data_IF_385643486759
#
_entry.id   IF_385643486759
#
_cell.length_a   1.000
_cell.length_b   1.000
_cell.length_c   1.000
_cell.angle_alpha   90.00
_cell.angle_beta   90.00
_cell.angle_gamma   90.00
#
_symmetry.space_group_name_H-M   'P 1'
#
loop_
_entity.id
_entity.type
_entity.pdbx_description
1 polymer ?
#
# COMPACT_ATOMS: atom_id res chain seq x y z
N UNK A 1 0.80 10.37 -11.68
CA UNK A 1 -0.41 11.63 -12.15
C UNK A 1 -1.95 10.99 -11.56
N UNK A 2 -1.50 9.53 -12.51
CA UNK A 2 -3.36 8.49 -12.28
C UNK A 2 -3.41 8.25 -10.99
N UNK A 3 -2.69 7.73 -10.53
CA UNK A 3 -3.09 7.53 -9.30
C UNK A 3 -3.56 8.40 -8.13
N UNK A 4 -3.61 9.94 -8.15
CA UNK A 4 -3.99 10.65 -7.33
C UNK A 4 -4.89 11.75 -8.08
N UNK A 5 -5.38 11.17 -9.19
CA UNK A 5 -7.05 11.62 -10.18
C UNK A 5 -8.32 10.63 -8.84
N UNK A 6 -8.60 11.50 -7.88
CA UNK A 6 -9.73 10.57 -6.78
C UNK A 6 -10.75 11.67 -6.32
N UNK A 7 -11.76 11.02 -5.79
CA UNK A 7 -11.97 12.49 -5.02
C UNK A 7 -11.97 12.66 -4.07
N UNK A 8 -11.77 14.14 -3.82
CA UNK A 8 -10.86 14.55 -1.99
C UNK A 8 -12.20 15.77 -1.62
N UNK A 9 -12.37 15.72 -0.56
CA UNK A 9 -13.29 16.53 -0.06
C UNK A 9 -12.47 17.18 0.45
N UNK A 10 -12.53 18.65 0.10
CA UNK A 10 -12.27 19.80 0.17
C UNK A 10 -10.20 20.27 -0.26
N UNK A 11 -10.24 18.94 -1.15
CA UNK A 11 -9.05 18.43 -1.78
C UNK A 11 -7.69 18.90 -0.83
N UNK A 12 -7.85 18.06 0.36
CA UNK A 12 -6.85 18.36 1.44
C UNK A 12 -6.17 17.65 1.30
N UNK A 13 -5.50 16.31 -0.02
CA UNK A 13 -5.03 15.61 -0.16
C UNK A 13 -4.28 14.89 1.15
N UNK A 14 -5.41 14.08 1.75
CA UNK A 14 -4.50 13.49 2.85
C UNK A 14 -4.18 12.39 2.79
N UNK A 15 -3.31 12.30 1.74
CA UNK A 15 -2.30 10.75 1.50
C UNK A 15 -0.69 11.63 1.07
N UNK A 16 0.00 10.84 1.46
CA UNK A 16 1.54 10.87 0.48
C UNK A 16 1.69 9.57 -0.07
N UNK A 17 2.67 10.04 -1.43
CA UNK A 17 3.43 8.67 -2.60
C UNK A 17 4.42 8.34 -2.50
N UNK A 18 5.40 7.32 -1.65
CA UNK A 18 7.16 6.81 -1.71
C UNK A 18 7.19 6.07 -2.83
N UNK A 19 7.83 6.45 -3.84
CA UNK A 19 8.16 5.55 -4.72
C UNK A 19 9.55 5.00 -4.23
N UNK A 20 9.55 3.80 -4.09
CA UNK A 20 10.48 2.97 -3.78
C UNK A 20 10.91 1.79 -5.09
N UNK A 21 12.11 2.34 -5.28
CA UNK A 21 12.94 1.77 -6.37
C UNK A 21 14.54 2.12 -6.25
N UNK A 22 14.47 0.78 -7.60
CA UNK A 22 16.66 0.53 -7.06
C UNK A 22 16.76 0.16 -5.89
N UNK A 23 18.20 0.53 -5.61
CA UNK A 23 18.76 -0.01 -4.47
C UNK A 23 17.85 0.36 -3.18
N UNK A 24 16.80 1.33 -3.06
CA UNK A 24 16.18 1.33 -1.85
C UNK A 24 15.27 0.37 -1.54
N UNK A 25 14.98 -1.03 -2.48
CA UNK A 25 13.96 -1.72 -2.20
C UNK A 25 14.94 -3.00 -1.45
N UNK A 26 16.38 -3.19 -1.99
CA UNK A 26 17.34 -3.81 -1.12
C UNK A 26 17.81 -3.34 0.32
N UNK A 27 18.08 -1.89 0.12
CA UNK A 27 18.43 -1.12 1.18
C UNK A 27 17.24 -1.68 2.77
N UNK A 28 16.31 -1.29 2.05
CA UNK A 28 15.07 -1.48 3.48
C UNK A 28 14.76 -2.48 3.61
N UNK A 29 15.06 -3.61 2.58
CA UNK A 29 15.05 -5.36 3.34
C UNK A 29 15.63 -5.35 4.51
N UNK A 30 16.91 -4.88 4.06
CA UNK A 30 18.57 -5.16 4.58
C UNK A 30 18.59 -4.15 6.43
N UNK A 31 17.59 -2.90 5.98
CA UNK A 31 18.59 -2.29 7.16
C UNK A 31 16.89 -1.83 8.16
N UNK A 32 15.88 -2.15 7.47
CA UNK A 32 14.90 -2.03 8.40
C UNK A 32 13.81 -3.30 8.38
N UNK A 33 13.67 -4.11 7.72
CA UNK A 33 12.56 -5.31 7.84
C UNK A 33 13.42 -6.15 8.68
N UNK A 34 14.79 -6.76 8.30
CA UNK A 34 15.35 -8.10 8.37
C UNK A 34 15.60 -7.64 10.19
N UNK A 35 15.91 -6.00 10.51
CA UNK A 35 16.40 -5.96 12.34
C UNK A 35 15.12 -6.36 12.78
N UNK A 36 13.92 -5.46 12.46
CA UNK A 36 12.73 -5.36 12.63
C UNK A 36 11.96 -6.67 12.98
N UNK A 37 11.96 -8.13 11.88
CA UNK A 37 11.96 -9.02 12.47
C UNK A 37 12.27 -9.70 13.01
N UNK A 38 13.76 -9.70 13.14
CA UNK A 38 14.32 -10.94 14.26
C UNK A 38 14.24 -9.84 15.50
N UNK A 39 13.80 -8.68 15.41
CA UNK A 39 13.85 -8.67 17.06
C UNK A 39 12.22 -8.52 17.81
N UNK A 40 11.23 -9.12 16.78
CA UNK A 40 10.26 -9.57 17.24
C UNK A 40 9.96 -10.84 17.17
N UNK A 41 10.83 -11.62 16.20
CA UNK A 41 10.91 -13.25 15.76
C UNK A 41 12.31 -13.90 16.64
N UNK A 42 12.86 -14.24 17.88
CA UNK A 42 14.23 -14.00 18.04
C UNK A 42 14.79 -15.48 17.53
N UNK A 43 13.59 -16.87 17.18
CA UNK A 43 13.97 -18.17 17.01
C UNK A 43 13.56 -18.12 15.36
N UNK A 44 13.85 -16.85 14.31
CA UNK A 44 13.65 -16.78 13.00
C UNK A 44 14.60 -17.57 12.20
N UNK A 45 14.41 -17.81 11.35
CA UNK A 45 15.17 -19.22 10.74
C UNK A 45 16.01 -18.46 9.52
N UNK A 46 17.15 -18.75 9.14
CA UNK A 46 18.17 -18.32 8.06
C UNK A 46 16.82 -17.78 6.73
N UNK A 47 15.95 -18.78 6.26
CA UNK A 47 15.07 -18.96 5.12
C UNK A 47 14.05 -17.65 5.30
N UNK A 48 13.38 -17.25 6.47
CA UNK A 48 13.10 -16.66 7.20
C UNK A 48 13.04 -15.22 7.16
N UNK A 49 14.37 -15.25 7.21
CA UNK A 49 15.10 -13.50 7.00
C UNK A 49 15.14 -13.46 5.62
N UNK A 50 16.04 -14.15 5.06
CA UNK A 50 16.16 -14.04 3.22
C UNK A 50 15.04 -13.49 2.84
N UNK A 51 13.57 -14.60 3.15
CA UNK A 51 12.37 -13.73 2.51
C UNK A 51 12.16 -12.27 2.96
N UNK A 52 12.31 -12.02 4.64
CA UNK A 52 12.15 -10.70 4.98
C UNK A 52 13.33 -10.00 3.81
N UNK A 53 14.27 -9.98 3.82
CA UNK A 53 15.27 -9.51 3.43
C UNK A 53 15.06 -9.08 1.67
N UNK A 54 14.54 -10.23 1.13
CA UNK A 54 14.19 -9.73 -0.21
C UNK A 54 12.84 -9.14 -0.69
N UNK A 55 12.11 -8.69 0.07
CA UNK A 55 10.58 -8.77 -0.07
C UNK A 55 10.43 -7.89 -1.07
N UNK A 56 10.90 -6.54 -1.01
CA UNK A 56 10.57 -5.61 -1.75
C UNK A 56 11.24 -5.94 -3.27
N UNK A 57 11.98 -6.59 -3.36
CA UNK A 57 12.60 -6.93 -4.61
C UNK A 57 12.08 -8.12 -5.75
N UNK A 58 10.74 -8.15 -4.67
CA UNK A 58 9.58 -8.91 -5.93
C UNK A 58 8.83 -8.46 -6.90
N UNK A 59 8.80 -6.66 -6.80
CA UNK A 59 8.46 -6.14 -7.91
C UNK A 59 9.83 -5.19 -8.42
N UNK A 60 9.44 -4.37 -9.55
CA UNK A 60 10.42 -3.84 -10.11
C UNK A 60 10.60 -2.51 -9.76
N UNK A 61 8.92 -2.05 -8.90
CA UNK A 61 8.98 -0.65 -8.18
C UNK A 61 7.68 -1.24 -6.95
N UNK A 62 7.69 -0.27 -6.51
CA UNK A 62 6.89 -0.57 -5.01
C UNK A 62 6.63 0.85 -4.48
N UNK A 63 5.48 1.21 -4.64
CA UNK A 63 4.52 2.51 -4.11
C UNK A 63 4.48 2.06 -2.36
N UNK A 64 4.91 3.04 -1.73
CA UNK A 64 4.37 3.33 -0.32
C UNK A 64 2.93 4.22 -0.48
N UNK A 65 1.58 3.90 0.14
CA UNK A 65 0.71 4.85 0.44
C UNK A 65 0.82 5.60 1.59
N UNK A 66 0.39 6.03 2.07
CA UNK A 66 0.88 6.97 3.16
C UNK A 66 -0.62 7.84 3.58
N UNK A 67 -1.22 7.71 4.22
CA UNK A 67 -2.46 8.11 5.16
C UNK A 67 -2.00 9.17 5.93
N UNK A 68 -2.08 10.25 5.46
CA UNK A 68 -1.59 11.92 6.65
C UNK A 68 -2.55 12.59 7.01
N UNK A 69 -3.85 12.17 7.97
CA UNK A 69 -5.23 13.01 8.36
C UNK A 69 -4.84 14.62 8.25
N UNK A 70 -5.91 15.31 8.08
CA UNK A 70 -5.87 16.28 7.99
C UNK A 70 -6.48 16.90 9.29
N UNK A 71 -5.93 17.70 10.73
CA UNK A 71 -7.51 18.45 11.14
C UNK A 71 -7.96 19.54 10.14
N UNK A 72 -9.69 19.32 10.19
CA UNK A 72 -10.66 20.32 9.28
C UNK A 72 -11.86 19.97 10.26
N UNK A 73 -12.73 21.08 10.56
CA UNK A 73 -13.94 21.22 11.21
C UNK A 73 -15.51 20.27 10.85
N UNK A 74 -14.90 20.29 9.74
CA UNK A 74 -16.84 19.92 8.76
C UNK A 74 -15.82 18.40 8.44
N UNK A 75 -14.85 18.00 7.57
CA UNK A 75 -14.55 17.17 6.86
C UNK A 75 -13.84 15.99 7.85
N UNK A 76 -14.84 15.06 8.00
CA UNK A 76 -14.46 13.72 8.94
C UNK A 76 -13.55 12.73 8.61
N UNK A 77 -12.55 12.53 9.14
CA UNK A 77 -11.45 10.73 8.80
C UNK A 77 -11.55 10.05 7.69
N UNK A 78 -12.97 9.66 8.21
CA UNK A 78 -13.79 8.43 7.28
C UNK A 78 -13.42 8.80 6.16
N UNK A 79 -14.15 10.23 5.62
CA UNK A 79 -14.15 10.66 4.14
C UNK A 79 -12.22 11.02 3.50
N UNK A 80 -11.74 11.25 4.34
CA UNK A 80 -10.08 11.29 4.09
C UNK A 80 -9.15 9.68 3.82
N UNK A 81 -9.71 8.88 5.12
CA UNK A 81 -9.48 7.23 4.55
C UNK A 81 -9.83 6.85 3.28
N UNK A 82 -11.47 6.98 3.37
CA UNK A 82 -11.85 6.40 1.64
C UNK A 82 -10.99 7.16 0.29
N UNK A 83 -10.67 8.46 0.32
CA UNK A 83 -10.01 8.92 -0.51
C UNK A 83 -8.76 8.47 -0.87
N UNK A 84 -7.82 7.85 0.25
CA UNK A 84 -6.71 7.21 0.70
C UNK A 84 -6.54 6.17 -0.13
N UNK A 85 -7.71 5.38 0.14
CA UNK A 85 -8.27 3.82 -0.50
C UNK A 85 -8.55 3.43 -2.03
N UNK A 86 -9.19 5.00 -2.10
CA UNK A 86 -9.12 5.20 -4.10
C UNK A 86 -8.21 5.55 -4.40
N UNK A 87 -7.07 6.28 -3.94
CA UNK A 87 -5.71 6.35 -4.32
C UNK A 87 -4.95 4.97 -4.62
N UNK A 88 -4.89 4.24 -3.82
CA UNK A 88 -4.34 2.95 -4.02
C UNK A 88 -5.52 1.65 -4.85
N UNK A 89 -6.72 2.00 -5.01
CA UNK A 89 -7.66 1.02 -6.11
C UNK A 89 -7.01 2.05 -7.64
N UNK A 90 -6.89 3.29 -7.60
CA UNK A 90 -6.56 4.03 -9.16
C UNK A 90 -5.19 3.39 -9.39
N UNK A 91 -4.25 3.66 -8.76
CA UNK A 91 -2.50 3.15 -9.20
C UNK A 91 -2.80 2.11 -9.09
N UNK A 92 -3.27 0.68 -8.51
CA UNK A 92 -3.41 -0.79 -9.42
C UNK A 92 -4.24 -0.37 -10.95
N UNK A 93 -5.73 0.26 -11.00
CA UNK A 93 -6.33 0.27 -12.36
C UNK A 93 -5.02 0.59 -13.50
N UNK A 94 -4.42 2.12 -12.61
CA UNK A 94 -3.62 2.65 -13.80
C UNK A 94 -2.01 1.30 -14.41
N UNK A 95 -1.72 0.91 -13.69
CA UNK A 95 -0.79 0.14 -14.02
C UNK A 95 -0.94 -1.21 -14.81
N UNK A 96 -2.42 -1.74 -14.85
CA UNK A 96 -2.92 -2.53 -15.17
C UNK A 96 -3.25 -2.06 -16.40
N UNK A 97 -3.45 -0.92 -16.83
CA UNK A 97 -4.04 -0.40 -17.80
C UNK A 97 -2.46 0.33 -18.37
N UNK A 98 -1.72 0.05 -17.78
CA UNK A 98 -0.09 0.75 -18.61
C UNK A 98 0.30 -1.18 -19.15
N UNK A 99 -0.47 -2.04 -18.87
CA UNK A 99 0.45 -3.20 -19.20
C UNK A 99 1.38 -4.03 -17.83
N UNK A 100 1.35 -3.19 -16.86
CA UNK A 100 2.18 -3.79 -15.58
C UNK A 100 1.03 -4.86 -14.70
N UNK A 101 1.67 -5.97 -14.10
CA UNK A 101 0.95 -6.46 -12.58
C UNK A 101 1.18 -5.44 -11.81
N UNK A 102 -0.30 -5.28 -10.92
CA UNK A 102 0.03 -5.08 -9.27
C UNK A 102 -0.64 -5.54 -8.51
N UNK A 103 0.05 -5.41 -7.24
CA UNK A 103 -0.90 -5.73 -6.09
C UNK A 103 -0.55 -4.86 -5.13
N UNK A 104 -1.44 -4.61 -4.45
CA UNK A 104 -1.90 -4.07 -3.18
C UNK A 104 -2.07 -4.94 -1.49
N UNK A 105 -0.94 -4.67 -1.18
CA UNK A 105 -0.39 -5.62 0.18
C UNK A 105 -0.26 -4.34 1.36
N UNK A 106 -1.11 -5.42 2.66
CA UNK A 106 -0.97 -4.32 4.09
C UNK A 106 0.50 -5.65 4.85
N UNK A 107 1.07 -6.07 4.43
CA UNK A 107 1.54 -6.91 5.39
C UNK A 107 2.60 -6.37 6.90
N UNK A 108 2.76 -7.20 7.47
CA UNK A 108 3.12 -6.43 9.09
C UNK A 108 4.19 -5.18 9.20
N UNK A 109 4.86 -5.05 8.15
CA UNK A 109 5.50 -3.42 7.91
C UNK A 109 4.55 -2.39 7.44
N UNK A 110 3.60 -2.38 7.11
CA UNK A 110 2.22 -1.35 6.89
C UNK A 110 2.13 -1.02 8.33
N UNK A 111 2.78 -1.33 9.59
CA UNK A 111 2.03 -1.20 10.45
C UNK A 111 3.55 -0.62 11.53
N UNK A 112 4.18 -0.79 10.85
CA UNK A 112 6.06 -0.46 11.72
C UNK A 112 6.10 0.96 11.62
N UNK A 113 6.41 1.61 12.88
CA UNK A 113 6.82 2.84 12.91
C UNK A 113 8.11 3.33 12.60
N UNK A 114 9.39 2.24 12.17
CA UNK A 114 10.52 2.44 10.97
C UNK A 114 10.30 2.60 9.68
N UNK A 115 8.91 1.86 9.73
CA UNK A 115 8.64 1.76 8.16
C UNK A 115 7.99 2.87 7.97
N UNK A 116 6.91 4.01 8.56
CA UNK A 116 6.31 4.47 8.80
C UNK A 116 7.25 6.10 8.17
N UNK A 117 8.38 5.84 9.14
CA UNK A 117 9.42 7.33 9.26
C UNK A 117 9.85 6.73 8.42
N UNK A 118 10.21 5.90 7.14
CA UNK A 118 11.40 5.53 6.64
C UNK A 118 10.28 6.17 5.31
N UNK A 119 9.02 6.68 5.22
CA UNK A 119 8.61 6.56 3.52
C UNK A 119 7.87 8.03 3.80
N UNK A 120 8.29 8.85 5.21
CA UNK A 120 8.38 10.21 5.32
C UNK A 120 7.05 10.36 6.11
N UNK A 121 6.26 9.91 7.16
CA UNK A 121 5.36 9.75 7.97
C UNK A 121 5.70 10.21 9.04
N UNK A 122 4.62 10.28 10.04
CA UNK A 122 4.97 10.35 11.62
C UNK A 122 3.96 9.57 12.00
N UNK A 123 4.61 8.28 12.85
CA UNK A 123 3.70 7.08 13.52
C UNK A 123 2.58 7.50 14.51
N UNK A 124 2.83 8.70 14.90
CA UNK A 124 1.72 9.30 16.22
C UNK A 124 0.30 9.64 15.29
N UNK A 125 0.67 9.82 13.91
CA UNK A 125 -0.66 10.35 13.10
C UNK A 125 -1.00 9.82 11.79
N UNK A 126 0.43 9.12 11.12
CA UNK A 126 0.09 8.62 9.59
C UNK A 126 -0.19 7.25 10.07
N UNK A 127 -0.78 6.50 8.55
CA UNK A 127 -1.29 5.38 8.51
C UNK A 127 -0.05 4.54 7.34
N UNK A 128 0.25 3.68 6.99
CA UNK A 128 0.35 3.39 5.91
C UNK A 128 -0.92 2.40 5.37
N UNK A 129 -1.68 2.90 4.01
CA UNK A 129 -2.64 2.35 3.50
C UNK A 129 -1.84 1.10 2.77
N UNK A 130 -1.12 0.80 2.43
CA UNK A 130 -0.45 -0.20 1.98
C UNK A 130 0.98 0.00 0.77
N UNK A 131 1.00 -0.97 0.61
CA UNK A 131 2.32 -1.10 -0.42
C UNK A 131 1.47 -1.16 -1.87
N UNK A 132 1.65 -0.58 -3.03
CA UNK A 132 1.41 -1.23 -4.22
C UNK A 132 2.79 -1.80 -4.78
N UNK A 133 2.82 -2.83 -5.15
CA UNK A 133 3.99 -3.61 -5.83
C UNK A 133 3.84 -3.81 -7.40
N UNK A 134 4.25 -3.03 -8.15
CA UNK A 134 4.62 -2.89 -10.02
C UNK A 134 5.17 -3.45 -10.63
N UNK A 135 5.35 -4.83 -11.35
CA UNK A 135 6.18 -5.21 -12.13
C UNK A 135 5.40 -5.59 -13.64
N UNK A 136 6.59 -6.33 -14.08
CA UNK A 136 6.03 -6.88 -15.51
C UNK A 136 5.12 -8.14 -15.14
N UNK A 137 4.11 -8.43 -16.05
CA UNK A 137 3.27 -9.68 -15.98
C UNK A 137 3.88 -11.01 -16.72
N UNK A 138 4.13 -11.70 -15.44
CA UNK A 138 4.49 -13.19 -15.84
C UNK A 138 3.70 -14.49 -16.78
N UNK A 139 2.55 -14.35 -15.73
CA UNK A 139 1.59 -15.16 -15.95
C UNK A 139 0.16 -14.14 -15.85
N UNK A 140 -0.89 -14.75 -16.72
CA UNK A 140 -1.83 -14.45 -16.55
C UNK A 140 -2.42 -14.84 -15.14
N UNK A 141 -3.13 -13.48 -14.54
CA UNK A 141 -3.25 -13.92 -13.01
C UNK A 141 -4.81 -14.94 -13.07
N UNK A 142 -4.96 -15.44 -12.01
CA UNK A 142 -5.62 -16.51 -11.87
C UNK A 142 -7.70 -15.58 -11.19
N UNK A 143 -8.11 -15.69 -12.07
CA UNK A 143 -9.35 -15.11 -11.54
C UNK A 143 -9.65 -15.78 -9.89
N UNK A 144 -9.90 -14.53 -8.65
CA UNK A 144 -10.48 -14.86 -7.44
C UNK A 144 -11.60 -14.54 -7.35
N UNK A 145 -12.55 -15.36 -6.44
CA UNK A 145 -13.99 -15.89 -6.32
C UNK A 145 -14.33 -14.18 -6.22
N UNK A 146 -15.69 -13.77 -6.39
CA UNK A 146 -16.17 -12.85 -6.67
C UNK A 146 -17.70 -13.15 -5.63
N UNK A 147 -18.00 -12.05 -4.91
CA UNK A 147 -19.75 -12.66 -4.23
C UNK A 147 -20.40 -12.39 -5.52
N UNK A 148 -21.54 -13.11 -5.44
CA UNK A 148 -22.79 -12.97 -6.84
C UNK A 148 -22.93 -11.46 -6.79
N UNK A 149 -23.70 -11.32 -7.86
CA UNK A 149 -24.14 -9.53 -8.23
C UNK A 149 -25.29 -9.38 -6.89
N UNK A 150 -25.82 -10.60 -7.19
CA UNK A 150 -27.51 -10.35 -6.21
C UNK A 150 -27.21 -10.26 -4.87
N UNK A 151 -25.88 -10.42 -4.00
CA UNK A 151 -25.74 -10.39 -2.89
C UNK A 151 -25.24 -9.10 -2.00
N UNK A 152 -24.86 -8.19 -3.57
CA UNK A 152 -23.93 -6.83 -3.15
C UNK A 152 -24.56 -5.63 -3.96
N UNK A 153 -25.32 -6.21 -4.37
CA UNK A 153 -26.24 -4.98 -4.89
C UNK A 153 -28.41 -5.54 -5.05
N UNK A 154 -28.77 -4.35 -4.46
CA UNK A 154 -30.09 -3.67 -4.02
C UNK A 154 -30.68 -2.67 -4.94
N UNK A 155 -31.73 -3.11 -5.58
CA UNK A 155 -32.63 -1.96 -6.01
C UNK A 155 -33.68 -1.47 -5.24
N UNK A 156 -33.68 -0.18 -5.10
CA UNK A 156 -34.95 0.36 -4.31
C UNK A 156 -35.51 1.03 -5.51
N UNK A 157 -36.71 0.62 -5.60
CA UNK A 157 -37.62 1.19 -6.68
C UNK A 157 -38.72 1.82 -6.74
N UNK A 158 -38.94 2.03 -5.26
CA UNK A 158 -40.41 2.70 -4.46
C UNK A 158 -39.95 3.45 -3.06
#
# INVERSE_FOLDING_TARGET
>A
ACGIRVPDHGALNPWSLTVIKDDARSRIGKEILVPEYIQNNPEATEEEIDFEKNRFLRASAVIAVLFKPVSHPKIPLWEMELSTGAVCSNILVSAQSLGYAAQWLTEWYSYSDRMIKEVGGKPETDKLAGFIYIGNKEKEPVERRRPKIENVINYLTE
#
